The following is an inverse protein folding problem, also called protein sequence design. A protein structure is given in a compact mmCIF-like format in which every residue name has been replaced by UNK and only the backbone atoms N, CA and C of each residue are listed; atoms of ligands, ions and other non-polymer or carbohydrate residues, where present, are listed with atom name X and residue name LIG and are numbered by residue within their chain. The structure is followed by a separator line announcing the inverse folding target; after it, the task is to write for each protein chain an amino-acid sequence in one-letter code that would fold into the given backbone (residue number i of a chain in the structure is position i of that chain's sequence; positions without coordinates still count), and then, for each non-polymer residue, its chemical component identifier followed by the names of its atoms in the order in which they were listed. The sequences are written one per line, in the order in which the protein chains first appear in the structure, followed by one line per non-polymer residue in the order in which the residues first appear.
data_IF_804390638992
#
_entry.id   IF_804390638992
#
_cell.length_a   1.000
_cell.length_b   1.000
_cell.length_c   1.000
_cell.angle_alpha   90.00
_cell.angle_beta   90.00
_cell.angle_gamma   90.00
#
_symmetry.space_group_name_H-M   'P 1'
#
loop_
_entity.id
_entity.type
_entity.pdbx_description
1 polymer ?
#
# COMPACT_ATOMS: atom_id res chain seq x y z
N UNK A 1 -8.00 -28.99 -10.26
CA UNK A 1 -8.54 -28.33 -9.45
C UNK A 1 -7.55 -27.90 -7.76
N UNK A 2 -7.27 -26.85 -7.48
CA UNK A 2 -6.65 -26.42 -6.60
C UNK A 2 -7.67 -27.31 -5.27
N UNK A 3 -6.41 -27.51 -4.07
CA UNK A 3 -6.85 -28.24 -2.95
C UNK A 3 -6.23 -27.02 -2.14
N UNK A 4 -7.60 -26.56 -1.06
CA UNK A 4 -7.26 -25.79 -0.21
C UNK A 4 -6.15 -26.77 0.80
N UNK A 5 -5.18 -26.60 1.62
CA UNK A 5 -3.92 -27.14 2.12
C UNK A 5 -4.66 -26.89 3.94
N UNK A 6 -4.93 -25.15 3.89
CA UNK A 6 -5.21 -24.93 5.52
C UNK A 6 -6.02 -24.13 5.19
N UNK A 7 -7.35 -23.89 6.30
CA UNK A 7 -8.49 -23.21 6.90
C UNK A 7 -8.27 -21.92 7.99
N UNK A 8 -8.41 -20.45 7.52
CA UNK A 8 -8.44 -19.67 8.64
C UNK A 8 -7.19 -19.46 8.60
N UNK A 9 -5.89 -19.38 8.26
CA UNK A 9 -4.13 -19.25 8.64
C UNK A 9 -4.34 -17.54 8.67
N UNK A 10 -5.43 -16.59 8.71
CA UNK A 10 -5.28 -15.23 9.19
C UNK A 10 -6.27 -14.66 9.49
N UNK A 11 -6.55 -14.23 10.76
CA UNK A 11 -7.78 -13.57 11.12
C UNK A 11 -7.95 -11.93 10.54
N UNK A 12 -8.95 -11.75 9.93
CA UNK A 12 -9.29 -10.51 8.63
C UNK A 12 -9.74 -9.67 9.64
N UNK A 13 -9.26 -8.46 9.82
CA UNK A 13 -9.72 -6.95 10.39
C UNK A 13 -10.85 -6.67 9.67
N UNK A 14 -12.02 -6.13 10.26
CA UNK A 14 -13.00 -4.67 9.47
C UNK A 14 -12.12 -3.97 8.75
N UNK A 15 -12.36 -3.42 7.86
CA UNK A 15 -11.51 -2.12 7.28
C UNK A 15 -10.56 -2.26 6.34
N UNK A 16 -9.81 -3.37 6.54
CA UNK A 16 -8.68 -3.54 6.04
C UNK A 16 -8.80 -4.80 4.52
N UNK A 17 -7.99 -4.45 3.59
CA UNK A 17 -7.70 -5.09 1.71
C UNK A 17 -6.47 -6.27 2.68
N UNK A 18 -6.88 -7.69 2.64
CA UNK A 18 -5.98 -8.73 2.41
C UNK A 18 -5.85 -9.56 0.96
N UNK A 19 -4.55 -9.18 0.85
CA UNK A 19 -4.08 -10.23 -0.45
C UNK A 19 -2.85 -10.76 -0.82
N UNK A 20 -2.04 -11.66 -1.90
CA UNK A 20 -1.04 -11.90 -2.18
C UNK A 20 0.00 -11.35 -3.10
N UNK A 21 1.24 -11.02 -2.34
CA UNK A 21 1.81 -10.31 -3.13
C UNK A 21 2.78 -11.22 -4.46
N UNK A 22 3.94 -10.97 -5.13
CA UNK A 22 4.16 -12.00 -5.88
C UNK A 22 5.29 -13.00 -4.70
N UNK A 23 6.00 -12.25 -4.62
CA UNK A 23 6.94 -13.09 -3.28
C UNK A 23 5.80 -14.71 -2.36
N UNK A 24 4.19 -14.69 -2.73
CA UNK A 24 3.41 -15.52 -1.81
C UNK A 24 3.07 -15.00 -0.39
N UNK A 25 3.53 -13.42 0.16
CA UNK A 25 3.34 -13.20 1.30
C UNK A 25 1.74 -12.80 1.22
N UNK A 26 1.17 -12.74 3.02
CA UNK A 26 0.20 -12.26 2.98
C UNK A 26 0.12 -10.70 3.59
N UNK A 27 -0.51 -9.27 2.45
CA UNK A 27 -0.66 -8.42 3.06
C UNK A 27 -1.71 -7.71 3.20
N UNK A 28 -1.65 -6.81 4.21
CA UNK A 28 -2.85 -6.03 4.70
C UNK A 28 -2.98 -4.76 4.69
N UNK A 29 -4.03 -4.12 4.19
CA UNK A 29 -3.95 -3.10 3.30
C UNK A 29 -5.40 -1.83 4.15
N UNK A 30 -5.33 -0.58 4.54
CA UNK A 30 -6.50 -0.33 4.66
C UNK A 30 -7.07 0.39 4.12
N UNK A 31 -8.43 0.30 4.04
CA UNK A 31 -9.39 0.28 3.04
C UNK A 31 -9.57 2.04 3.08
N UNK A 32 -9.49 2.65 1.66
CA UNK A 32 -9.89 3.80 1.82
C UNK A 32 -11.21 3.57 1.60
N UNK A 33 -12.05 3.34 2.11
CA UNK A 33 -13.95 3.81 2.43
C UNK A 33 -14.29 5.17 2.33
N UNK A 34 -14.55 5.50 1.11
CA UNK A 34 -15.34 7.16 0.93
C UNK A 34 -16.22 7.32 2.28
N UNK A 35 -15.97 8.41 2.67
CA UNK A 35 -16.58 8.99 3.36
C UNK A 35 -15.98 10.04 3.90
N UNK A 36 -15.00 10.90 4.01
CA UNK A 36 -14.35 12.07 3.75
C UNK A 36 -13.41 12.53 2.52
N UNK A 37 -14.02 13.52 2.14
CA UNK A 37 -13.43 14.53 1.16
C UNK A 37 -11.58 14.43 1.49
N UNK A 38 -10.63 14.35 1.66
CA UNK A 38 -9.43 14.47 1.74
C UNK A 38 -9.58 16.19 1.31
N UNK A 39 -9.48 16.62 1.82
CA UNK A 39 -8.78 18.28 1.55
C UNK A 39 -7.64 17.96 0.77
N UNK A 40 -7.55 18.54 -0.44
CA UNK A 40 -6.32 18.36 -0.63
C UNK A 40 -5.20 18.98 0.09
N UNK A 41 -4.07 17.73 0.83
CA UNK A 41 -3.15 18.19 1.20
C UNK A 41 -2.21 18.69 0.17
N UNK A 42 -1.85 19.96 -0.72
CA UNK A 42 -1.02 20.38 -1.13
C UNK A 42 0.08 19.68 -1.22
N UNK A 43 0.57 18.65 -2.10
CA UNK A 43 1.68 18.20 -1.67
C UNK A 43 2.67 19.45 -1.72
N UNK A 44 3.47 19.93 -0.28
CA UNK A 44 4.63 20.86 -1.05
C UNK A 44 5.23 20.17 -2.29
N UNK A 45 5.59 20.75 -2.89
CA UNK A 45 6.12 19.75 -4.24
C UNK A 45 7.89 19.98 -3.66
N UNK A 46 8.22 18.62 -2.78
CA UNK A 46 9.78 18.21 -3.21
C UNK A 46 10.79 19.26 -4.04
N UNK A 47 10.86 20.02 -3.40
CA UNK A 47 11.98 20.90 -4.38
C UNK A 47 12.49 20.15 -5.19
N UNK A 48 12.59 19.76 -6.42
CA UNK A 48 13.90 18.64 -7.16
C UNK A 48 15.42 19.32 -6.52
N UNK A 49 15.82 18.14 -5.77
CA UNK A 49 17.11 18.88 -5.64
C UNK A 49 18.01 18.43 -7.03
N UNK A 50 18.40 19.29 -7.65
CA UNK A 50 19.20 19.45 -9.15
C UNK A 50 20.32 19.33 -8.14
N UNK A 51 20.83 18.04 -8.69
CA UNK A 51 22.35 17.38 -8.77
C UNK A 51 23.17 18.74 -9.68
N UNK A 52 24.21 19.25 -9.02
CA UNK A 52 24.73 20.65 -9.35
C UNK A 52 25.56 19.28 -10.19
N UNK A 53 26.03 19.26 -11.26
CA UNK A 53 26.86 18.84 -12.85
C UNK A 53 27.73 19.27 -11.71
N UNK A 54 28.77 18.69 -10.92
CA UNK A 54 30.42 18.77 -10.70
C UNK A 54 31.55 19.06 -11.52
N UNK A 55 31.89 20.04 -12.39
CA UNK A 55 32.76 20.25 -13.06
C UNK A 55 34.21 19.96 -12.29
N UNK A 56 34.87 19.00 -12.92
CA UNK A 56 36.27 19.17 -12.66
C UNK A 56 36.95 18.22 -13.61
#
# INVERSE_FOLDING_TARGET
MGKILVKNVVKRQPGHLYYVDGAGNVCEAKMARGGKKKKKTVKKAVKKKVVKKKKK
#
